data_IF_547676950240
#
_entry.id   IF_547676950240
#
_cell.length_a   1.000
_cell.length_b   1.000
_cell.length_c   1.000
_cell.angle_alpha   90.00
_cell.angle_beta   90.00
_cell.angle_gamma   90.00
#
_symmetry.space_group_name_H-M   'P 1'
#
loop_
_entity.id
_entity.type
_entity.pdbx_description
1 polymer ?
#
# COMPACT_ATOMS: atom_id res chain seq x y z
N UNK A 1 8.95 -3.55 -17.30
CA UNK A 1 8.92 -2.44 -15.94
C UNK A 1 7.96 -2.05 -15.27
N UNK A 2 7.98 -1.79 -13.76
CA UNK A 2 7.10 -1.03 -13.19
C UNK A 2 6.87 0.16 -13.14
N UNK A 3 5.41 1.16 -13.13
CA UNK A 3 5.15 2.45 -12.64
C UNK A 3 4.42 2.17 -11.45
N UNK A 4 4.67 2.27 -10.19
CA UNK A 4 4.29 2.42 -8.61
C UNK A 4 3.72 3.38 -8.07
N UNK A 5 2.69 3.99 -8.14
CA UNK A 5 2.09 5.51 -7.74
C UNK A 5 1.15 5.04 -6.36
N UNK A 6 1.12 6.00 -5.50
CA UNK A 6 0.71 5.91 -4.29
C UNK A 6 -0.44 6.37 -4.26
N UNK A 7 -1.55 6.34 -4.31
CA UNK A 7 -3.00 6.72 -4.21
C UNK A 7 -3.12 7.11 -2.65
N UNK A 8 -2.79 8.42 -2.19
CA UNK A 8 -2.68 9.09 -0.88
C UNK A 8 -4.02 9.84 -0.84
N UNK A 9 -5.05 10.75 -2.03
CA UNK A 9 -5.75 11.39 -2.01
C UNK A 9 -5.89 11.74 -3.39
N UNK A 10 -7.92 11.60 -3.29
CA UNK A 10 -8.52 11.52 -4.63
C UNK A 10 -8.62 12.70 -5.61
N UNK A 11 -8.22 13.73 -4.73
CA UNK A 11 -8.08 14.93 -5.83
C UNK A 11 -6.40 14.84 -6.81
N UNK A 12 -6.22 13.96 -6.45
CA UNK A 12 -4.84 13.79 -6.86
C UNK A 12 -4.97 13.06 -8.16
N UNK A 13 -5.55 12.40 -8.79
CA UNK A 13 -6.57 11.68 -9.36
C UNK A 13 -5.66 11.78 -11.17
N UNK A 14 -6.56 13.23 -11.23
CA UNK A 14 -6.20 14.13 -12.71
C UNK A 14 -4.66 14.20 -12.80
N UNK A 15 -4.17 14.61 -11.73
CA UNK A 15 -2.50 14.64 -11.82
C UNK A 15 -1.54 13.18 -12.24
N UNK A 16 -2.67 11.94 -11.81
CA UNK A 16 -1.50 11.17 -12.48
C UNK A 16 -2.30 10.71 -13.94
N UNK A 17 -3.42 10.94 -14.20
CA UNK A 17 -3.13 11.13 -15.96
C UNK A 17 -2.35 11.92 -16.58
N UNK A 18 -1.77 13.23 -16.13
CA UNK A 18 -1.13 14.07 -16.60
C UNK A 18 0.30 13.43 -16.42
N UNK A 19 0.78 12.63 -15.20
CA UNK A 19 2.03 11.92 -14.86
C UNK A 19 2.11 10.50 -16.19
N UNK A 20 1.25 10.17 -16.74
CA UNK A 20 1.38 9.35 -17.19
C UNK A 20 0.97 9.24 -18.50
N UNK A 21 0.90 10.47 -19.32
CA UNK A 21 0.81 11.41 -20.35
C UNK A 21 2.36 12.17 -20.53
N UNK A 22 3.06 12.53 -19.57
CA UNK A 22 4.13 13.69 -19.38
C UNK A 22 5.25 12.25 -20.09
N UNK A 23 5.33 10.87 -19.02
CA UNK A 23 6.40 10.01 -19.09
C UNK A 23 5.69 9.42 -20.71
N UNK A 24 5.00 9.41 -21.46
CA UNK A 24 4.42 8.53 -22.75
C UNK A 24 4.39 7.60 -23.07
N UNK A 25 3.46 7.47 -21.44
CA UNK A 25 2.63 5.80 -20.81
C UNK A 25 1.08 5.87 -21.54
N UNK A 26 0.99 4.55 -22.04
CA UNK A 26 -0.43 4.78 -22.91
C UNK A 26 -1.37 5.19 -21.69
N UNK A 27 -2.23 6.04 -21.54
CA UNK A 27 -3.50 6.05 -20.67
C UNK A 27 -4.13 5.05 -20.25
N UNK A 28 -4.76 4.16 -21.30
CA UNK A 28 -5.68 3.63 -21.18
C UNK A 28 -5.12 2.19 -20.83
N UNK A 29 -5.13 1.56 -19.41
CA UNK A 29 -4.82 -0.02 -19.43
C UNK A 29 -4.73 -0.75 -20.62
N UNK A 30 -6.47 -0.99 -21.14
CA UNK A 30 -6.72 -2.11 -21.81
C UNK A 30 -6.08 -1.91 -23.29
N UNK A 31 -5.46 -0.26 -23.66
CA UNK A 31 -4.53 -0.24 -24.96
C UNK A 31 -3.17 -0.41 -24.52
N UNK A 32 -2.42 -0.90 -23.70
CA UNK A 32 -0.93 -0.62 -23.69
C UNK A 32 -0.65 -1.97 -24.11
N UNK A 33 0.89 -1.70 -24.78
CA UNK A 33 1.24 -2.84 -25.07
C UNK A 33 2.13 -3.67 -24.25
N UNK A 34 3.02 -4.63 -24.74
CA UNK A 34 3.79 -5.43 -24.29
C UNK A 34 5.16 -4.97 -23.39
N UNK A 35 5.34 -4.32 -24.44
CA UNK A 35 6.87 -3.13 -24.24
C UNK A 35 6.85 -1.89 -23.13
N UNK A 36 5.28 -1.48 -22.99
CA UNK A 36 5.04 -0.77 -21.68
C UNK A 36 4.98 -1.46 -20.37
N UNK A 37 5.23 0.03 -19.32
CA UNK A 37 5.62 -0.85 -17.89
C UNK A 37 4.00 -1.21 -17.58
N UNK A 38 3.92 -1.87 -16.23
CA UNK A 38 3.05 -2.22 -15.64
C UNK A 38 2.91 -1.05 -14.49
N UNK A 39 1.22 -0.49 -14.45
CA UNK A 39 1.22 0.55 -13.81
C UNK A 39 0.67 0.48 -12.22
N UNK A 40 0.99 0.38 -11.96
CA UNK A 40 0.45 -0.26 -10.19
C UNK A 40 -0.07 1.12 -9.30
N UNK A 41 -0.88 1.05 -8.99
CA UNK A 41 -2.02 1.89 -7.66
C UNK A 41 -1.58 0.99 -6.33
N UNK A 42 -1.53 2.02 -5.03
CA UNK A 42 -1.53 1.48 -4.08
C UNK A 42 -1.70 2.60 -2.53
N UNK A 43 -1.62 2.29 -1.65
CA UNK A 43 -2.41 3.55 -0.76
C UNK A 43 -3.70 3.24 -0.65
N UNK A 44 -4.04 4.60 0.40
CA UNK A 44 -5.25 4.33 0.79
C UNK A 44 -6.40 4.45 0.16
N UNK A 45 -5.98 5.50 -1.04
CA UNK A 45 -7.79 5.41 -1.81
C UNK A 45 -7.76 4.29 -3.40
N UNK A 46 -6.41 3.82 -2.51
CA UNK A 46 -6.54 1.78 -3.83
C UNK A 46 -7.99 1.19 -3.33
N UNK A 47 -8.49 1.35 -1.78
CA UNK A 47 -10.27 0.63 -1.60
C UNK A 47 -11.01 0.98 -1.80
N UNK A 48 -10.69 2.43 -3.17
CA UNK A 48 -11.85 3.01 -4.04
C UNK A 48 -11.45 2.85 -5.24
N UNK A 49 -10.31 1.83 -5.97
CA UNK A 49 -9.70 1.87 -7.24
C UNK A 49 -10.71 2.37 -8.69
N UNK A 50 -12.21 2.03 -8.40
CA UNK A 50 -12.95 2.13 -9.77
C UNK A 50 -12.87 3.67 -9.99
N UNK A 51 -12.93 4.75 -9.47
CA UNK A 51 -12.67 6.23 -10.28
C UNK A 51 -11.54 6.02 -11.37
N UNK A 52 -10.52 5.39 -11.07
CA UNK A 52 -9.07 5.31 -11.97
C UNK A 52 -8.92 4.01 -12.46
N UNK A 53 -9.71 2.78 -12.02
CA UNK A 53 -9.63 1.72 -13.03
C UNK A 53 -9.26 1.25 -13.98
N UNK A 54 -9.75 2.28 -15.34
CA UNK A 54 -9.16 1.66 -16.72
C UNK A 54 -7.55 2.53 -16.81
N UNK A 55 -7.32 2.77 -16.21
CA UNK A 55 -5.67 4.05 -16.04
C UNK A 55 -4.84 2.87 -15.21
N UNK A 56 -5.17 1.92 -14.71
CA UNK A 56 -4.26 0.86 -13.85
C UNK A 56 -4.00 -0.46 -14.59
N UNK A 57 -3.01 -1.20 -14.09
CA UNK A 57 -2.85 -2.47 -14.21
C UNK A 57 -3.18 -3.53 -13.54
N UNK A 58 -3.08 -2.65 -12.17
CA UNK A 58 -3.15 -3.82 -10.99
C UNK A 58 -3.21 -2.28 -10.01
N UNK A 59 -3.89 -2.88 -8.94
CA UNK A 59 -3.92 -2.25 -7.16
C UNK A 59 -3.81 -3.28 -6.24
N UNK A 60 -2.52 -2.69 -5.84
CA UNK A 60 -2.38 -3.23 -4.55
C UNK A 60 -2.94 -2.70 -3.34
N UNK A 61 -3.65 -3.78 -2.42
CA UNK A 61 -4.69 -3.86 -1.33
C UNK A 61 -3.73 -4.19 0.28
N UNK A 62 -3.46 -2.74 0.78
CA UNK A 62 -2.79 -3.26 2.09
C UNK A 62 -1.66 -2.46 2.33
N UNK A 63 -0.72 -3.80 3.00
CA UNK A 63 0.73 -3.16 3.50
C UNK A 63 1.83 -3.77 2.77
N UNK A 64 2.70 -2.78 2.14
CA UNK A 64 3.80 -3.16 1.20
C UNK A 64 4.90 -4.46 1.62
N UNK A 65 4.92 -4.80 2.95
CA UNK A 65 6.12 -5.38 3.36
C UNK A 65 5.70 -6.63 3.38
N UNK A 66 4.79 -7.39 2.99
CA UNK A 66 5.01 -9.01 2.60
C UNK A 66 4.69 -9.24 1.30
N UNK A 67 3.57 -9.49 0.58
CA UNK A 67 2.95 -9.66 -0.89
C UNK A 67 4.39 -9.03 -2.08
N UNK A 68 3.85 -7.53 -1.64
CA UNK A 68 4.45 -7.06 -2.58
C UNK A 68 6.03 -7.52 -3.24
N UNK A 69 7.30 -8.18 -2.55
CA UNK A 69 8.05 -8.81 -3.02
C UNK A 69 7.16 -9.79 -3.83
N UNK A 70 6.67 -10.93 -3.22
CA UNK A 70 6.27 -11.63 -4.30
C UNK A 70 6.07 -11.42 -5.52
N UNK A 71 5.00 -10.39 -5.60
CA UNK A 71 4.65 -9.98 -6.83
C UNK A 71 6.16 -9.43 -7.52
N UNK A 72 6.96 -8.87 -7.51
CA UNK A 72 8.16 -8.34 -8.06
C UNK A 72 8.80 -10.10 -8.55
N UNK A 73 8.79 -11.07 -7.51
CA UNK A 73 9.52 -12.44 -7.72
C UNK A 73 8.77 -12.85 -9.43
N UNK A 74 7.32 -12.83 -9.07
CA UNK A 74 6.64 -13.59 -10.04
C UNK A 74 6.86 -12.88 -11.78
N UNK A 75 6.99 -11.53 -11.68
CA UNK A 75 7.50 -10.60 -12.75
C UNK A 75 8.64 -10.69 -13.21
N UNK A 76 9.77 -11.02 -12.38
CA UNK A 76 10.82 -11.60 -12.52
C UNK A 76 10.77 -12.79 -13.70
N UNK A 77 10.44 -13.70 -13.15
CA UNK A 77 9.66 -15.07 -13.86
C UNK A 77 9.43 -15.10 -14.75
N UNK A 78 7.90 -14.20 -14.89
CA UNK A 78 7.09 -14.59 -16.32
C UNK A 78 7.96 -13.77 -17.14
N UNK A 79 9.26 -12.42 -17.01
CA UNK A 79 10.09 -12.00 -17.99
C UNK A 79 10.80 -13.09 -18.57
N UNK A 80 11.62 -13.85 -17.30
CA UNK A 80 12.55 -14.96 -17.94
C UNK A 80 12.53 -16.14 -18.99
N UNK A 81 11.01 -15.89 -18.49
CA UNK A 81 10.23 -17.67 -19.55
C UNK A 81 9.84 -17.25 -20.65
N UNK A 82 9.77 -15.21 -21.01
CA UNK A 82 9.17 -15.05 -22.17
C UNK A 82 7.60 -14.36 -22.10
N UNK A 83 7.49 -14.69 -20.65
CA UNK A 83 6.04 -14.82 -20.73
C UNK A 83 5.36 -13.44 -21.22
N UNK A 84 3.61 -13.23 -21.19
CA UNK A 84 3.61 -11.99 -21.95
C UNK A 84 2.69 -11.43 -20.55
N UNK A 85 2.12 -9.80 -20.70
CA UNK A 85 1.48 -9.16 -19.78
C UNK A 85 0.83 -9.81 -19.30
N UNK A 86 -0.21 -10.54 -20.22
CA UNK A 86 -1.49 -11.18 -19.67
C UNK A 86 -1.01 -12.30 -18.72
N UNK A 87 -0.22 -13.23 -19.03
CA UNK A 87 0.37 -14.22 -18.06
C UNK A 87 0.51 -13.55 -16.79
N UNK A 88 1.31 -12.50 -16.67
CA UNK A 88 1.85 -12.07 -15.61
C UNK A 88 0.62 -11.74 -14.38
N UNK A 89 -0.21 -10.50 -15.56
CA UNK A 89 -1.78 -10.05 -14.87
C UNK A 89 -2.56 -11.36 -14.50
N UNK A 90 -2.53 -12.48 -14.82
CA UNK A 90 -3.16 -13.96 -14.23
C UNK A 90 -2.52 -14.13 -13.12
N UNK A 91 -0.99 -14.46 -12.94
CA UNK A 91 -0.51 -14.49 -11.87
C UNK A 91 -0.64 -13.51 -10.71
N UNK A 92 -0.45 -12.84 -10.79
CA UNK A 92 -0.96 -11.66 -10.05
C UNK A 92 -1.97 -11.53 -9.28
N UNK A 93 -3.34 -12.05 -10.55
CA UNK A 93 -4.37 -11.89 -9.79
C UNK A 93 -4.47 -13.29 -8.73
N UNK A 94 -3.63 -13.82 -8.77
CA UNK A 94 -3.96 -15.22 -7.80
C UNK A 94 -3.33 -15.08 -5.94
N UNK A 95 -2.84 -13.20 -5.70
CA UNK A 95 -2.60 -13.04 -4.82
C UNK A 95 -3.36 -12.49 -4.69
N UNK A 96 -3.81 -12.88 -3.07
CA UNK A 96 -4.77 -12.36 -2.32
C UNK A 96 -5.41 -10.50 -2.43
N UNK A 97 -4.00 -10.44 -2.04
CA UNK A 97 -4.36 -8.48 -2.44
C UNK A 97 -4.30 -7.44 -3.68
N UNK A 98 -4.07 -7.90 -4.65
CA UNK A 98 -4.19 -7.84 -5.74
C UNK A 98 -5.51 -7.68 -6.24
N UNK A 99 -5.59 -6.62 -6.92
CA UNK A 99 -6.79 -6.25 -7.85
C UNK A 99 -6.46 -5.29 -9.15
N UNK A 100 -6.61 -6.78 -10.11
CA UNK A 100 -6.36 -6.21 -11.52
C UNK A 100 -7.73 -5.82 -12.36
N UNK A 101 -8.07 -4.37 -12.36
CA UNK A 101 -9.36 -4.50 -12.88
C UNK A 101 -9.78 -5.32 -14.53
N UNK A 102 -9.17 -5.15 -15.61
CA UNK A 102 -9.26 -5.96 -16.37
C UNK A 102 -10.13 -7.11 -16.17
N UNK A 103 -9.99 -7.39 -15.27
CA UNK A 103 -10.46 -9.15 -14.86
C UNK A 103 -11.96 -9.34 -14.00
N UNK A 104 -12.48 -7.79 -14.57
CA UNK A 104 -14.14 -7.54 -13.33
C UNK A 104 -14.70 -7.18 -14.12
N UNK A 105 -16.17 -7.72 -14.68
CA UNK A 105 -17.14 -6.80 -14.66
C UNK A 105 -17.87 -5.89 -13.91
N UNK A 106 -17.49 -4.34 -13.88
CA UNK A 106 -18.49 -3.31 -13.12
C UNK A 106 -19.62 -2.94 -13.99
N UNK A 107 -20.86 -3.27 -13.54
CA UNK A 107 -21.77 -2.49 -13.91
C UNK A 107 -22.43 -1.84 -12.80
N UNK A 108 -23.36 -0.48 -13.32
CA UNK A 108 -23.70 0.94 -12.42
C UNK A 108 -25.45 0.64 -12.46
N UNK A 109 -25.80 0.98 -11.41
CA UNK A 109 -27.21 1.92 -11.38
C UNK A 109 -27.39 3.30 -12.18
N UNK A 110 -28.60 3.74 -12.39
CA UNK A 110 -28.93 4.65 -13.08
C UNK A 110 -28.59 6.07 -12.28
N UNK A 111 -28.31 5.76 -10.72
CA UNK A 111 -27.51 6.69 -9.91
C UNK A 111 -26.03 7.02 -9.96
N UNK A 112 -25.53 5.99 -10.86
CA UNK A 112 -23.86 5.71 -10.79
C UNK A 112 -23.52 4.75 -9.90
N UNK A 113 -23.98 4.67 -8.90
CA UNK A 113 -23.79 3.53 -8.24
C UNK A 113 -23.47 1.66 -8.55
N UNK A 114 -21.98 1.18 -7.75
CA UNK A 114 -21.81 -0.22 -8.30
C UNK A 114 -23.06 -0.60 -8.10
N UNK A 115 -23.74 -1.30 -8.96
CA UNK A 115 -25.28 -2.46 -8.95
C UNK A 115 -24.08 -3.84 -8.53
N UNK A 116 -23.08 -4.00 -9.30
CA UNK A 116 -22.66 -5.52 -9.43
C UNK A 116 -20.76 -5.31 -9.84
N UNK A 117 -20.28 -6.34 -9.47
CA UNK A 117 -18.79 -6.51 -9.79
C UNK A 117 -18.48 -8.05 -9.85
N UNK A 118 -18.18 -8.52 -10.67
CA UNK A 118 -18.04 -9.78 -11.28
C UNK A 118 -16.58 -10.50 -12.11
N UNK A 119 -16.37 -11.20 -11.41
CA UNK A 119 -14.78 -11.80 -12.15
C UNK A 119 -15.08 -12.16 -13.83
N UNK A 120 -14.53 -11.65 -14.34
CA UNK A 120 -14.74 -12.38 -15.36
C UNK A 120 -13.61 -13.21 -16.12
N UNK A 121 -12.37 -13.46 -15.46
CA UNK A 121 -10.99 -14.58 -15.84
C UNK A 121 -11.21 -15.42 -14.45
N UNK A 122 -10.86 -16.69 -14.45
CA UNK A 122 -10.80 -17.52 -13.70
C UNK A 122 -10.12 -17.17 -12.88
N UNK A 123 -8.79 -16.31 -12.44
CA UNK A 123 -8.11 -15.92 -11.90
C UNK A 123 -7.79 -15.29 -10.69
N UNK A 124 -9.35 -14.56 -11.45
CA UNK A 124 -10.23 -13.33 -10.34
C UNK A 124 -10.55 -13.93 -9.27
N UNK A 125 -10.60 -13.48 -8.63
CA UNK A 125 -11.14 -13.46 -6.94
C UNK A 125 -12.45 -13.12 -6.68
N UNK A 126 -13.40 -13.65 -6.09
CA UNK A 126 -14.70 -13.11 -5.87
C UNK A 126 -14.64 -11.88 -4.73
N UNK A 127 -13.14 -11.46 -4.06
CA UNK A 127 -12.97 -10.71 -3.37
C UNK A 127 -11.89 -10.47 -2.78
N UNK A 128 -10.88 -9.14 -3.20
CA UNK A 128 -9.63 -9.35 -2.51
C UNK A 128 -9.71 -8.78 -1.18
N UNK A 129 -8.31 -9.14 -0.59
CA UNK A 129 -8.53 -8.95 0.46
C UNK A 129 -7.06 -8.49 0.73
N UNK A 130 -7.47 -7.12 2.18
CA UNK A 130 -6.19 -5.96 2.80
C UNK A 130 -4.79 -6.90 2.99
N UNK A 131 -3.77 -6.66 2.37
CA UNK A 131 -2.58 -7.27 2.90
C UNK A 131 -2.51 -6.51 4.38
N UNK A 132 -2.17 -7.11 5.63
CA UNK A 132 -1.60 -6.81 7.16
C UNK A 132 -0.66 -7.55 7.43
N UNK A 133 0.58 -6.55 8.15
CA UNK A 133 1.30 -7.41 8.92
C UNK A 133 1.03 -7.46 10.10
N UNK A 134 1.08 -9.08 10.71
CA UNK A 134 0.01 -8.77 11.78
C UNK A 134 1.73 -8.54 13.23
N UNK A 135 2.43 -9.43 12.79
CA UNK A 135 3.61 -9.16 13.53
C UNK A 135 4.56 -7.99 13.34
N UNK A 136 4.00 -6.67 13.75
CA UNK A 136 4.40 -5.42 13.57
C UNK A 136 6.40 -4.99 14.20
N UNK A 137 6.42 -5.94 14.91
CA UNK A 137 7.99 -5.99 15.35
C UNK A 137 8.74 -6.01 14.68
N UNK A 138 8.68 -6.71 13.56
CA UNK A 138 8.62 -7.49 12.22
C UNK A 138 9.28 -6.26 10.98
N UNK A 139 8.71 -4.74 11.20
CA UNK A 139 8.69 -3.80 10.21
C UNK A 139 9.72 -2.98 10.82
N UNK A 140 10.62 -2.99 9.98
CA UNK A 140 12.10 -1.91 10.21
C UNK A 140 12.14 -0.81 9.01
N UNK A 141 12.41 0.32 9.85
CA UNK A 141 13.05 1.01 8.81
C UNK A 141 14.00 1.81 9.24
N UNK A 142 15.34 1.79 9.31
CA UNK A 142 16.16 2.35 10.35
C UNK A 142 17.04 3.29 9.36
N UNK A 143 16.46 3.41 8.36
CA UNK A 143 17.11 4.66 7.33
C UNK A 143 17.04 6.40 7.54
N UNK A 144 15.78 6.52 9.03
CA UNK A 144 15.48 8.03 9.12
C UNK A 144 15.24 7.85 10.99
N UNK A 145 15.57 8.88 11.27
CA UNK A 145 14.90 9.16 12.93
C UNK A 145 13.42 9.24 13.24
N UNK A 146 12.75 8.48 12.24
CA UNK A 146 11.27 8.39 12.32
C UNK A 146 10.75 7.37 12.79
N UNK A 147 10.64 6.63 14.22
CA UNK A 147 10.10 5.61 14.70
C UNK A 147 8.56 5.44 14.54
N UNK A 148 7.94 4.44 13.78
CA UNK A 148 6.39 4.56 13.85
C UNK A 148 6.12 3.01 14.91
N UNK A 149 5.45 3.84 15.68
CA UNK A 149 5.18 2.89 16.78
C UNK A 149 3.75 2.02 17.06
N UNK A 150 2.84 2.38 16.30
CA UNK A 150 1.61 1.90 16.19
C UNK A 150 1.35 1.92 14.61
N UNK A 151 0.93 1.17 14.25
CA UNK A 151 -0.49 1.19 13.18
C UNK A 151 -1.80 0.55 13.01
N UNK A 152 -2.54 1.88 12.69
CA UNK A 152 -4.43 1.72 12.78
C UNK A 152 -4.39 2.88 14.01
N UNK A 153 -5.85 3.15 14.03
CA UNK A 153 -6.39 3.43 15.31
C UNK A 153 -7.66 3.50 15.75
N UNK A 154 -7.98 3.65 17.08
CA UNK A 154 -8.97 3.17 17.84
C UNK A 154 -10.30 4.29 18.10
N UNK A 155 -9.84 5.14 17.64
CA UNK A 155 -10.79 6.35 17.67
C UNK A 155 -11.85 6.67 16.97
N UNK A 156 -12.22 5.80 16.34
CA UNK A 156 -13.18 5.56 15.15
C UNK A 156 -13.68 6.70 14.57
N UNK A 157 -13.23 7.87 14.51
CA UNK A 157 -13.78 9.21 14.33
C UNK A 157 -14.69 8.94 12.74
N UNK A 158 -16.30 9.78 12.80
CA UNK A 158 -17.07 9.37 11.86
C UNK A 158 -16.37 9.54 10.43
N UNK A 159 -16.04 10.63 10.62
CA UNK A 159 -15.10 11.52 9.13
C UNK A 159 -14.19 10.92 8.53
N UNK A 160 -12.92 10.40 9.41
CA UNK A 160 -11.82 9.68 9.17
C UNK A 160 -11.83 8.36 8.49
N UNK A 161 -11.60 8.31 7.35
CA UNK A 161 -11.29 7.07 6.48
C UNK A 161 -9.80 6.23 7.05
N UNK A 162 -9.03 6.89 7.96
CA UNK A 162 -7.89 6.43 8.09
C UNK A 162 -7.80 5.04 9.23
N UNK A 163 -9.46 5.69 9.89
CA UNK A 163 -9.82 4.89 11.05
C UNK A 163 -10.18 3.81 10.29
N UNK A 164 -10.97 3.31 9.06
CA UNK A 164 -11.42 2.17 8.84
C UNK A 164 -9.93 1.60 8.13
N UNK A 165 -9.28 2.17 6.71
CA UNK A 165 -8.21 1.62 6.06
C UNK A 165 -7.34 1.07 6.80
N UNK A 166 -6.65 1.84 8.28
CA UNK A 166 -5.78 1.15 8.87
C UNK A 166 -5.72 0.00 10.12
N UNK A 167 -6.76 -0.11 10.02
CA UNK A 167 -7.28 -1.38 11.28
C UNK A 167 -6.68 -2.48 10.73
N UNK A 168 -6.25 -3.55 11.73
CA UNK A 168 -6.66 -3.36 13.01
C UNK A 168 -5.68 -2.62 13.30
N UNK A 169 -5.45 -1.98 14.70
CA UNK A 169 -4.60 -1.34 15.23
C UNK A 169 -3.51 -2.77 16.06
N UNK A 170 -2.14 -1.87 15.88
CA UNK A 170 -1.46 -2.94 15.43
C UNK A 170 0.13 -2.35 16.56
N UNK A 171 0.36 -2.57 17.61
CA UNK A 171 1.58 -1.31 18.23
C UNK A 171 3.43 -2.24 18.14
N UNK A 172 4.18 -1.72 18.01
CA UNK A 172 5.09 -2.39 18.44
C UNK A 172 5.80 -2.32 19.81
N UNK A 173 6.72 -3.28 20.23
CA UNK A 173 6.79 -3.28 21.79
C UNK A 173 7.75 -2.23 21.84
N UNK A 174 7.50 -2.27 23.75
CA UNK A 174 8.43 -0.99 23.76
C UNK A 174 10.22 -1.15 23.80
N UNK A 175 10.62 -2.68 24.06
CA UNK A 175 12.07 -3.00 23.49
C UNK A 175 12.11 -2.92 22.27
N UNK A 176 11.56 -3.26 21.02
CA UNK A 176 11.94 -3.13 20.24
C UNK A 176 12.13 -1.27 19.43
N UNK A 177 11.30 -0.54 20.37
CA UNK A 177 10.82 0.72 20.01
C UNK A 177 12.12 1.77 20.51
N UNK A 178 13.01 0.99 21.59
CA UNK A 178 14.01 1.46 21.59
C UNK A 178 15.56 0.84 21.32
N UNK A 179 15.12 -0.06 20.90
CA UNK A 179 15.99 -0.74 20.10
C UNK A 179 16.59 -0.08 18.58
N UNK A 180 15.10 0.22 18.11
CA UNK A 180 15.04 1.07 16.96
C UNK A 180 15.47 2.33 17.00
N UNK A 181 14.90 3.09 18.04
CA UNK A 181 15.14 4.69 18.28
C UNK A 181 16.60 4.57 18.81
N UNK A 182 17.66 3.88 19.38
CA UNK A 182 18.88 3.75 19.23
C UNK A 182 19.91 3.55 18.53
N UNK A 183 19.21 2.67 17.08
CA UNK A 183 19.62 2.26 16.30
C UNK A 183 19.72 3.74 15.31
N UNK A 184 18.90 3.99 14.94
CA UNK A 184 18.58 4.60 14.23
C UNK A 184 19.53 6.27 14.72
N UNK A 185 19.23 6.75 15.45
CA UNK A 185 20.22 7.96 16.45
C UNK A 185 21.82 7.70 16.09
N UNK A 186 22.08 6.62 16.54
CA UNK A 186 23.77 5.94 15.93
C UNK A 186 23.88 6.05 14.82
N UNK A 187 22.69 5.50 13.45
CA UNK A 187 23.27 5.39 12.34
C UNK A 187 22.80 6.36 11.41
N UNK A 188 21.99 7.94 11.58
CA UNK A 188 22.07 8.48 11.23
C UNK A 188 22.73 10.05 11.65
N UNK A 189 23.51 10.02 13.27
CA UNK A 189 24.00 11.24 13.87
C UNK A 189 23.30 12.27 13.97
N UNK A 190 21.63 12.08 14.09
CA UNK A 190 20.87 13.03 14.24
C UNK A 190 20.19 13.05 15.87
N UNK A 191 20.25 14.52 16.44
CA UNK A 191 19.70 14.25 17.65
C UNK A 191 18.29 14.55 18.02
N UNK A 192 17.33 14.39 17.20
CA UNK A 192 16.42 14.36 17.56
C UNK A 192 15.56 13.23 16.98
N UNK A 193 14.63 12.26 17.48
CA UNK A 193 13.94 11.43 16.56
C UNK A 193 12.21 11.74 17.09
N UNK A 194 11.76 11.11 15.70
CA UNK A 194 9.81 11.48 15.92
C UNK A 194 9.53 10.47 15.67
N UNK A 195 8.44 10.36 16.84
CA UNK A 195 7.54 9.51 16.92
C UNK A 195 6.25 9.32 15.69
N UNK A 196 5.82 8.52 15.05
CA UNK A 196 4.91 8.27 13.96
C UNK A 196 3.95 7.65 14.51
N UNK A 197 2.91 8.00 14.22
CA UNK A 197 1.12 6.64 14.09
C UNK A 197 0.18 8.04 14.20
N UNK A 198 -1.16 7.72 13.73
CA UNK A 198 -2.12 7.96 13.49
C UNK A 198 -2.65 8.44 14.75
N UNK A 199 -2.13 8.06 15.76
CA UNK A 199 -2.93 8.69 17.14
C UNK A 199 -1.69 8.34 18.56
N UNK A 200 -0.80 8.79 18.02
CA UNK A 200 0.50 8.22 19.00
C UNK A 200 0.78 8.60 20.29
N UNK A 201 -0.37 9.53 21.10
CA UNK A 201 -0.88 9.47 22.63
C UNK A 201 -2.10 8.05 22.61
N UNK A 202 -2.43 7.49 22.29
CA UNK A 202 -3.23 6.17 22.60
C UNK A 202 -2.01 5.33 22.39
N UNK A 203 -0.69 5.49 22.27
CA UNK A 203 0.43 3.89 22.60
C UNK A 203 0.48 3.63 23.85
N UNK A 204 0.30 2.25 24.11
CA UNK A 204 0.18 2.10 25.32
C UNK A 204 1.09 1.92 26.54
N UNK A 205 2.32 2.16 25.81
CA UNK A 205 3.50 2.26 26.52
C UNK A 205 4.68 3.67 26.62
N UNK A 206 3.51 4.57 26.11
CA UNK A 206 3.73 5.79 25.40
C UNK A 206 5.15 6.78 26.90
N UNK A 207 4.24 6.94 27.83
CA UNK A 207 5.08 7.17 29.04
C UNK A 207 6.85 6.74 29.05
N UNK A 208 6.81 5.40 29.12
CA UNK A 208 8.18 4.93 29.81
C UNK A 208 8.88 4.76 28.50
N UNK A 209 8.42 4.80 26.88
CA UNK A 209 8.92 5.17 25.76
C UNK A 209 9.59 7.02 25.68
N UNK A 210 8.83 7.61 26.24
CA UNK A 210 9.15 9.36 26.14
C UNK A 210 10.19 9.19 27.57
N UNK A 211 10.54 8.89 28.82
CA UNK A 211 11.07 8.53 29.94
C UNK A 211 12.23 8.64 28.90
N UNK A 212 12.32 7.12 28.29
CA UNK A 212 13.61 6.34 27.38
C UNK A 212 14.72 7.30 26.71
N UNK A 213 13.58 8.14 25.77
CA UNK A 213 14.19 8.84 25.29
C UNK A 213 14.84 10.16 25.28
N UNK A 214 14.23 10.97 26.16
CA UNK A 214 14.77 11.92 27.26
C UNK A 214 16.20 11.47 27.42
N UNK A 215 16.11 10.59 27.87
CA UNK A 215 17.61 9.88 28.34
C UNK A 215 18.63 9.36 27.90
N UNK A 216 18.76 9.30 26.22
CA UNK A 216 19.08 8.84 25.47
C UNK A 216 19.15 9.62 24.44
N UNK A 217 18.79 11.04 24.14
CA UNK A 217 18.42 11.99 23.49
C UNK A 217 19.41 13.26 24.79
N UNK A 218 20.19 12.98 25.48
CA UNK A 218 21.03 13.98 26.49
C UNK A 218 22.61 13.97 25.83
#
# INVERSE_FOLDING_TARGET
>A
DFIGITLQYEMCYTNILQLLDLSQVTLLSKDRGEDEPIVMGGGPCSYNPEPVADFFDIFYMGEGETEFYHLLDLYKENKKNGGTRKEFLEMAAEIPCMYVPAFYDVTYNEDCTIKEMVPNNPHAKGGVRKDIVLDFDKVEYPEKPLVEVQRGCIRECRFCQAGSVYKPLREKSLEKLKYLATTMLKTTGQEEISLSSLSTSDYSHLKELIDFLIEECK
#
